data_IF_426076448472
#
_entry.id   IF_426076448472
#
_cell.length_a   1.000
_cell.length_b   1.000
_cell.length_c   1.000
_cell.angle_alpha   90.00
_cell.angle_beta   90.00
_cell.angle_gamma   90.00
#
_symmetry.space_group_name_H-M   'P 1'
#
loop_
_entity.id
_entity.type
_entity.pdbx_description
1 polymer ?
#
# COMPACT_ATOMS: atom_id res chain seq x y z
N UNK A 1 -10.68 -11.58 5.24
CA UNK A 1 -10.26 -10.77 5.93
C UNK A 1 -8.82 -10.06 5.16
N UNK A 2 -8.61 -9.12 5.40
CA UNK A 2 -7.50 -8.53 4.31
C UNK A 2 -7.18 -7.58 6.16
N UNK A 3 -5.39 -7.96 5.92
CA UNK A 3 -5.18 -6.94 6.52
C UNK A 3 -3.26 -6.60 5.78
N UNK A 4 -3.36 -5.30 6.16
CA UNK A 4 -2.27 -5.20 5.64
C UNK A 4 -1.61 -3.81 6.84
N UNK A 5 0.05 -4.50 7.12
CA UNK A 5 0.22 -3.96 7.69
C UNK A 5 1.99 -3.58 7.25
N UNK A 6 2.06 -2.36 7.58
CA UNK A 6 3.10 -1.49 6.90
C UNK A 6 4.10 -1.23 8.76
N UNK A 7 5.96 -1.84 8.21
CA UNK A 7 6.44 -1.06 8.91
C UNK A 7 7.88 -1.00 7.96
N UNK A 8 8.38 0.40 7.51
CA UNK A 8 9.45 1.00 7.23
C UNK A 8 10.61 0.60 6.13
N UNK A 9 11.04 1.15 5.55
CA UNK A 9 11.02 2.46 5.04
C UNK A 9 10.70 3.25 3.92
N UNK A 10 9.47 3.49 4.24
CA UNK A 10 8.44 4.55 3.16
C UNK A 10 7.21 3.71 2.32
N UNK A 11 6.05 2.95 3.07
CA UNK A 11 4.97 3.32 2.69
C UNK A 11 4.15 3.10 3.86
N UNK A 12 3.19 4.30 3.64
CA UNK A 12 2.18 4.35 4.81
C UNK A 12 0.72 4.64 3.73
N UNK A 13 -0.21 3.54 4.02
CA UNK A 13 -1.33 3.80 3.88
C UNK A 13 -2.34 3.33 5.30
N UNK A 14 -3.06 3.76 5.75
CA UNK A 14 -3.43 3.56 7.03
C UNK A 14 -5.42 3.92 6.47
N UNK A 15 -5.84 2.26 6.50
CA UNK A 15 -7.57 2.26 6.36
C UNK A 15 -8.73 1.39 7.47
N UNK A 16 -8.18 2.05 8.57
CA UNK A 16 -9.01 1.78 9.81
C UNK A 16 -9.29 2.89 10.99
N UNK A 17 -10.35 3.24 10.88
CA UNK A 17 -11.08 4.30 12.09
C UNK A 17 -10.62 3.42 13.64
N UNK A 18 -10.00 2.22 13.77
CA UNK A 18 -9.60 2.46 15.48
C UNK A 18 -7.94 1.64 15.56
N UNK A 19 -7.05 1.96 14.74
CA UNK A 19 -6.24 1.73 15.11
C UNK A 19 -5.29 3.11 15.52
N UNK A 20 -4.82 2.71 16.84
CA UNK A 20 -4.23 4.27 17.32
C UNK A 20 -3.37 4.14 16.38
N UNK A 21 -2.84 5.72 16.08
CA UNK A 21 -1.84 6.20 15.88
C UNK A 21 -0.80 6.09 16.00
N UNK A 22 0.04 5.12 14.92
CA UNK A 22 1.80 5.48 15.36
C UNK A 22 2.59 6.83 15.45
N UNK A 23 3.37 6.64 16.27
CA UNK A 23 4.11 7.56 16.91
C UNK A 23 5.03 8.31 15.59
N UNK A 24 4.95 9.87 15.19
CA UNK A 24 5.74 10.11 13.66
C UNK A 24 7.22 10.06 14.45
N UNK A 25 8.10 9.79 13.71
CA UNK A 25 9.28 10.09 14.57
C UNK A 25 9.91 11.60 13.74
N UNK A 26 9.93 12.38 15.34
CA UNK A 26 10.09 13.84 15.25
C UNK A 26 11.24 14.22 14.16
N UNK A 27 12.35 13.99 13.80
CA UNK A 27 13.36 14.06 12.25
C UNK A 27 13.14 14.04 10.91
N UNK A 28 11.72 13.68 10.63
CA UNK A 28 11.54 13.43 9.47
C UNK A 28 10.40 14.68 8.97
N UNK A 29 11.32 15.52 9.21
CA UNK A 29 10.91 17.03 8.80
C UNK A 29 12.07 17.88 8.12
N UNK A 30 12.26 17.78 6.61
CA UNK A 30 12.68 18.75 6.17
C UNK A 30 12.93 19.47 5.03
N UNK A 31 11.77 18.84 3.90
CA UNK A 31 11.46 19.42 2.59
C UNK A 31 10.19 19.49 2.21
N UNK A 32 9.36 20.42 1.44
CA UNK A 32 7.64 20.50 0.97
C UNK A 32 7.62 19.21 0.17
N UNK A 33 7.00 17.87 0.45
CA UNK A 33 7.28 16.84 -0.27
C UNK A 33 5.72 17.34 -1.48
N UNK A 34 5.91 16.88 -2.83
CA UNK A 34 4.98 17.57 -3.68
C UNK A 34 3.74 16.21 -3.41
N UNK A 35 2.28 16.45 -3.70
CA UNK A 35 1.03 15.57 -3.20
C UNK A 35 1.52 14.36 -3.89
N UNK A 36 1.25 13.47 -3.21
CA UNK A 36 1.04 12.20 -3.77
C UNK A 36 -0.39 11.62 -4.78
N UNK A 37 0.19 10.68 -5.33
CA UNK A 37 -1.35 10.24 -6.71
C UNK A 37 -1.84 9.70 -6.19
N UNK A 38 -3.02 9.73 -4.91
CA UNK A 38 -4.35 9.14 -4.69
C UNK A 38 -4.33 8.46 -5.02
N UNK A 39 -4.94 8.96 -6.21
CA UNK A 39 -5.95 8.18 -7.35
C UNK A 39 -5.95 7.01 -7.82
N UNK A 40 -4.29 7.20 -8.48
CA UNK A 40 -3.06 5.91 -9.21
C UNK A 40 -3.26 4.75 -7.67
N UNK A 41 -2.79 5.10 -6.44
CA UNK A 41 -3.01 4.38 -5.61
C UNK A 41 -4.55 3.25 -5.31
N UNK A 42 -6.00 4.11 -5.42
CA UNK A 42 -6.79 3.60 -5.31
C UNK A 42 -7.45 2.89 -6.20
N UNK A 43 -6.76 2.84 -7.44
CA UNK A 43 -6.81 2.15 -8.52
C UNK A 43 -6.38 0.40 -8.36
N UNK A 44 -4.64 0.95 -8.01
CA UNK A 44 -3.72 -0.34 -7.59
C UNK A 44 -4.56 -1.34 -6.19
N UNK A 45 -4.61 -0.34 -5.44
CA UNK A 45 -5.74 -1.52 -4.52
C UNK A 45 -7.09 -2.33 -5.04
N UNK A 46 -7.77 -1.44 -5.61
CA UNK A 46 -8.61 -2.01 -6.70
C UNK A 46 -8.52 -3.07 -7.21
N UNK A 47 -7.70 -3.13 -8.01
CA UNK A 47 -7.12 -4.06 -8.98
C UNK A 47 -6.74 -5.31 -8.20
N UNK A 48 -5.71 -4.97 -7.42
CA UNK A 48 -5.03 -6.17 -6.51
C UNK A 48 -6.23 -7.00 -5.39
N UNK A 49 -7.22 -6.16 -5.37
CA UNK A 49 -8.45 -6.37 -4.72
C UNK A 49 -9.55 -7.73 -5.65
N UNK A 50 -9.27 -6.73 -6.74
CA UNK A 50 -10.42 -7.85 -8.07
C UNK A 50 -9.44 -9.35 -8.28
N UNK A 51 -7.99 -9.45 -7.93
CA UNK A 51 -7.04 -10.04 -8.72
C UNK A 51 -7.25 -11.20 -7.24
N UNK A 52 -7.35 -10.96 -6.33
CA UNK A 52 -7.49 -11.82 -5.07
C UNK A 52 -9.02 -12.61 -4.98
N UNK A 53 -9.54 -11.91 -5.30
CA UNK A 53 -11.13 -12.15 -5.10
C UNK A 53 -11.35 -13.32 -6.53
N UNK A 54 -11.23 -12.99 -7.82
CA UNK A 54 -10.59 -13.85 -8.69
C UNK A 54 -10.48 -15.08 -8.81
N UNK A 55 -9.45 -15.02 -8.49
CA UNK A 55 -8.39 -16.33 -7.55
C UNK A 55 -8.48 -16.71 -6.22
N UNK A 56 -9.69 -16.48 -5.48
CA UNK A 56 -9.92 -17.02 -4.51
C UNK A 56 -9.45 -18.28 -3.91
N UNK A 57 -10.04 -19.16 -4.95
CA UNK A 57 -9.67 -20.72 -4.45
C UNK A 57 -7.77 -20.93 -4.66
N UNK A 58 -7.45 -20.25 -5.49
CA UNK A 58 -6.11 -20.44 -5.57
C UNK A 58 -5.13 -19.80 -4.70
N UNK A 59 -4.90 -18.34 -4.84
CA UNK A 59 -4.08 -17.28 -3.96
C UNK A 59 -4.91 -17.53 -2.18
N UNK A 60 -3.66 -18.11 -1.62
CA UNK A 60 -4.12 -17.59 -0.25
C UNK A 60 -3.45 -16.33 0.15
N UNK A 61 -2.76 -15.75 -0.03
CA UNK A 61 -2.53 -14.44 0.21
C UNK A 61 -1.57 -13.65 -0.70
N UNK A 62 -1.90 -12.59 -0.86
CA UNK A 62 -0.94 -11.45 -1.76
C UNK A 62 -0.43 -10.85 -1.09
N UNK A 63 1.05 -10.01 -0.97
CA UNK A 63 1.41 -9.32 -0.57
C UNK A 63 2.37 -8.16 -1.78
N UNK A 64 1.94 -6.96 -1.33
CA UNK A 64 2.89 -5.75 -2.08
C UNK A 64 3.12 -5.11 -1.20
N UNK A 65 4.32 -4.83 -1.30
CA UNK A 65 5.38 -4.38 -0.34
C UNK A 65 6.62 -4.72 -0.99
N UNK A 66 7.90 -3.52 -1.20
CA UNK A 66 7.28 -2.17 -0.82
C UNK A 66 6.22 -2.10 -2.50
N UNK A 67 5.56 -0.71 -1.85
CA UNK A 67 4.53 -0.24 -2.69
C UNK A 67 4.88 1.49 -2.55
N UNK A 68 5.22 2.00 -4.14
CA UNK A 68 5.71 3.93 -3.90
C UNK A 68 4.59 4.03 -4.85
N UNK A 69 4.40 5.62 -4.14
CA UNK A 69 3.32 6.22 -4.31
C UNK A 69 4.27 7.58 -4.91
N UNK A 70 3.94 7.87 -6.09
CA UNK A 70 4.76 9.06 -6.44
C UNK A 70 3.82 9.92 -6.20
N UNK A 71 4.80 11.64 -7.08
CA UNK A 71 4.01 12.90 -7.17
C UNK A 71 2.46 12.48 -7.95
N UNK A 72 1.78 13.54 -7.80
CA UNK A 72 0.42 13.49 -7.99
C UNK A 72 0.75 13.25 -9.65
N UNK A 73 -0.44 12.56 -10.26
CA UNK A 73 -0.65 12.98 -12.38
C UNK A 73 1.19 11.62 -11.86
N UNK A 74 1.49 11.13 -11.59
CA UNK A 74 3.04 10.31 -12.04
C UNK A 74 3.12 8.52 -11.58
N UNK A 75 1.10 8.46 -10.64
CA UNK A 75 1.36 6.93 -10.37
C UNK A 75 1.95 6.11 -9.28
N UNK A 76 1.47 4.88 -9.48
CA UNK A 76 2.42 3.96 -8.24
C UNK A 76 3.41 2.87 -8.60
N UNK A 77 3.93 2.68 -8.16
CA UNK A 77 5.40 1.48 -8.37
C UNK A 77 5.10 0.07 -7.12
N UNK A 78 4.78 -0.28 -7.66
CA UNK A 78 4.79 -2.01 -7.00
C UNK A 78 6.65 -2.54 -7.24
N UNK A 79 7.16 -2.77 -6.11
CA UNK A 79 8.14 -3.59 -6.39
C UNK A 79 8.31 -5.05 -5.61
N UNK A 80 8.70 -6.03 -6.13
CA UNK A 80 8.79 -7.12 -5.41
C UNK A 80 7.61 -8.16 -4.65
N UNK A 81 6.48 -7.94 -5.33
CA UNK A 81 5.27 -8.53 -5.07
C UNK A 81 5.44 -9.83 -4.84
N UNK A 82 4.47 -10.81 -3.96
CA UNK A 82 4.75 -11.91 -3.55
C UNK A 82 3.02 -12.46 -3.23
N UNK A 83 2.75 -13.55 -3.95
CA UNK A 83 1.51 -14.09 -3.78
C UNK A 83 1.97 -15.82 -3.61
N UNK A 84 1.04 -16.07 -1.95
CA UNK A 84 1.15 -17.36 -1.74
C UNK A 84 -0.18 -18.48 -2.37
N UNK A 85 0.05 -18.91 -2.95
CA UNK A 85 -0.67 -20.46 -3.47
C UNK A 85 -1.36 -21.24 -2.27
N UNK A 86 -2.62 -22.02 -2.90
CA UNK A 86 -2.99 -23.22 -1.75
C UNK A 86 -2.79 -24.50 -2.05
#
# INVERSE_FOLDING_TARGET
MFRMISFFPWTIFHFNNNVPEIPRLPHLHRFPRPAADLEALAQVICQVGQITCQWQEQIAEMEINPLFVLPEGSGVIVRDPLAALR
#
